data_IF_776701096497
#
_entry.id   IF_776701096497
#
_cell.length_a   1.000
_cell.length_b   1.000
_cell.length_c   1.000
_cell.angle_alpha   90.00
_cell.angle_beta   90.00
_cell.angle_gamma   90.00
#
_symmetry.space_group_name_H-M   'P 1'
#
loop_
_entity.id
_entity.type
_entity.pdbx_description
1 polymer ?
#
# COMPACT_ATOMS: atom_id res chain seq x y z
N UNK A 1 -9.06 4.04 -2.53
CA UNK A 1 -8.96 4.31 -0.94
C UNK A 1 -7.22 4.15 -0.58
N UNK A 2 -7.18 5.10 -0.32
CA UNK A 2 -5.96 5.16 0.82
C UNK A 2 -5.20 4.81 1.49
N UNK A 3 -4.21 4.03 1.44
CA UNK A 3 -3.76 3.64 2.87
C UNK A 3 -2.21 3.73 3.29
N UNK A 4 -1.97 4.13 4.41
CA UNK A 4 -0.55 4.89 4.62
C UNK A 4 -0.10 3.41 5.79
N UNK A 5 1.03 3.63 5.31
CA UNK A 5 1.54 2.05 5.86
C UNK A 5 3.12 2.30 6.08
N UNK A 6 4.13 1.87 7.54
CA UNK A 6 5.02 1.44 7.23
C UNK A 6 5.76 0.16 6.94
N UNK A 7 6.80 0.01 5.65
CA UNK A 7 6.57 -1.44 4.88
C UNK A 7 7.83 -1.21 4.50
N UNK A 8 9.06 -2.67 4.08
CA UNK A 8 10.21 -2.49 3.44
C UNK A 8 9.85 -3.38 2.05
N UNK A 9 10.60 -2.84 1.50
CA UNK A 9 10.58 -3.98 -0.19
C UNK A 9 11.17 -5.44 0.20
N UNK A 10 10.32 -6.49 -0.06
CA UNK A 10 10.15 -7.44 -0.09
C UNK A 10 10.73 -8.02 -1.50
N UNK A 11 10.00 -7.78 -2.38
CA UNK A 11 10.78 -8.32 -3.22
C UNK A 11 10.42 -7.45 -4.74
N UNK A 12 11.22 -7.07 -6.11
CA UNK A 12 10.68 -6.77 -7.21
C UNK A 12 11.09 -6.90 -8.43
N UNK A 13 10.28 -6.67 -9.57
CA UNK A 13 10.17 -6.88 -10.59
C UNK A 13 10.04 -6.03 -11.49
N UNK A 14 10.90 -5.04 -12.31
CA UNK A 14 10.75 -3.81 -13.38
C UNK A 14 10.05 -4.60 -14.65
N UNK A 15 9.09 -4.24 -14.64
CA UNK A 15 8.70 -3.82 -15.67
C UNK A 15 8.42 -3.05 -16.89
N UNK A 16 9.61 -3.20 -18.08
CA UNK A 16 9.51 -1.55 -18.77
C UNK A 16 8.73 -1.71 -19.63
N UNK A 17 7.43 -1.35 -19.67
CA UNK A 17 6.35 -0.99 -20.83
C UNK A 17 6.33 0.19 -21.43
N UNK A 18 6.62 0.03 -22.70
CA UNK A 18 6.81 1.37 -23.59
C UNK A 18 5.43 1.49 -23.80
N UNK A 19 5.47 2.98 -23.70
CA UNK A 19 3.58 3.16 -24.54
C UNK A 19 3.86 3.96 -25.50
N UNK A 20 3.23 4.58 -26.24
CA UNK A 20 3.49 4.71 -27.94
C UNK A 20 4.37 5.95 -27.89
N UNK A 21 4.67 6.59 -27.13
CA UNK A 21 5.81 7.44 -26.82
C UNK A 21 6.88 7.53 -25.83
N UNK A 22 6.72 6.00 -25.76
CA UNK A 22 8.51 5.21 -24.94
C UNK A 22 8.64 6.27 -23.43
N UNK A 23 7.87 6.90 -23.07
CA UNK A 23 8.09 7.63 -22.15
C UNK A 23 7.45 7.24 -20.50
N UNK A 24 7.19 5.44 -19.92
CA UNK A 24 6.86 4.99 -18.90
C UNK A 24 7.56 3.78 -18.61
N UNK A 25 7.70 3.36 -17.91
CA UNK A 25 7.67 1.98 -16.79
C UNK A 25 7.03 1.98 -15.83
N UNK A 26 6.35 0.47 -15.85
CA UNK A 26 5.75 -0.06 -14.62
C UNK A 26 6.69 -0.88 -13.51
N UNK A 27 6.94 -0.44 -12.47
CA UNK A 27 7.44 -1.31 -11.66
C UNK A 27 6.27 -2.15 -10.59
N UNK A 28 6.55 -3.73 -10.76
CA UNK A 28 5.92 -4.67 -9.70
C UNK A 28 6.41 -5.17 -8.43
N UNK A 29 6.06 -4.81 -7.62
CA UNK A 29 6.84 -5.00 -6.65
C UNK A 29 6.08 -5.59 -5.21
N UNK A 30 6.66 -6.19 -4.11
CA UNK A 30 5.78 -6.85 -3.28
C UNK A 30 6.15 -6.24 -1.77
N UNK A 31 5.45 -5.23 -1.32
CA UNK A 31 5.92 -4.72 0.11
C UNK A 31 5.56 -5.50 1.08
N UNK A 32 6.38 -6.03 2.44
CA UNK A 32 6.04 -6.75 3.80
C UNK A 32 5.80 -5.53 4.81
N UNK A 33 4.42 -5.60 5.46
CA UNK A 33 4.22 -5.31 6.70
C UNK A 33 3.88 -5.90 7.84
N UNK A 34 4.18 -5.66 8.81
CA UNK A 34 2.91 -5.83 10.36
C UNK A 34 1.75 -5.13 10.74
N UNK A 35 0.97 -5.36 10.92
CA UNK A 35 0.09 -4.95 11.45
C UNK A 35 0.24 -4.76 13.34
N UNK A 36 -0.88 -4.27 13.96
CA UNK A 36 -0.92 -3.64 15.00
C UNK A 36 -1.02 -4.96 15.91
N UNK A 37 -1.40 -6.37 15.63
CA UNK A 37 -1.61 -7.86 15.83
C UNK A 37 -0.29 -8.14 15.84
N UNK A 38 0.49 -7.58 14.92
CA UNK A 38 1.72 -8.84 14.80
C UNK A 38 1.61 -9.42 13.37
N UNK A 39 0.70 -9.84 12.58
CA UNK A 39 0.33 -10.24 12.17
C UNK A 39 1.43 -9.65 10.44
N UNK A 40 2.03 -10.55 9.98
CA UNK A 40 2.78 -10.21 8.70
C UNK A 40 1.97 -10.31 7.51
N UNK A 41 2.08 -9.19 6.88
CA UNK A 41 1.52 -9.02 5.47
C UNK A 41 2.30 -8.78 4.08
N UNK A 42 2.18 -9.16 3.12
CA UNK A 42 1.97 -9.17 1.64
C UNK A 42 1.13 -8.64 1.30
N UNK A 43 1.93 -7.05 0.42
CA UNK A 43 1.01 -6.22 -0.55
C UNK A 43 2.10 -6.40 -2.19
N UNK A 44 1.01 -6.92 -2.78
CA UNK A 44 1.39 -7.25 -4.34
C UNK A 44 1.39 -5.28 -4.35
N UNK A 45 2.24 -4.73 -5.04
CA UNK A 45 2.12 -3.30 -5.35
C UNK A 45 2.67 -3.40 -6.68
N UNK A 46 2.49 -1.96 -7.38
CA UNK A 46 2.81 -1.17 -8.74
C UNK A 46 2.81 0.21 -8.40
N UNK A 47 3.91 1.03 -9.42
CA UNK A 47 4.40 2.01 -9.62
C UNK A 47 4.27 2.52 -10.58
N UNK A 48 3.92 3.76 -11.04
CA UNK A 48 4.57 4.29 -12.48
C UNK A 48 5.49 5.36 -12.42
N UNK A 49 6.51 5.11 -13.44
CA UNK A 49 8.05 5.56 -13.66
C UNK A 49 8.78 5.84 -12.11
N UNK A 50 8.25 4.95 -11.31
CA UNK A 50 9.35 5.07 -10.01
C UNK A 50 9.54 3.73 -9.42
N UNK A 51 10.72 3.27 -9.07
CA UNK A 51 11.49 2.26 -8.90
C UNK A 51 12.02 2.25 -7.47
N UNK A 52 11.30 1.28 -6.26
CA UNK A 52 12.24 1.50 -4.95
C UNK A 52 12.98 0.59 -5.22
N UNK A 53 14.70 0.86 -4.68
CA UNK A 53 15.84 0.54 -4.86
C UNK A 53 16.48 -0.43 -3.31
N UNK A 54 16.00 0.23 -2.03
CA UNK A 54 16.65 -0.63 -1.40
C UNK A 54 16.30 -1.74 -0.71
N UNK A 55 16.13 -2.73 -1.03
CA UNK A 55 15.87 -3.72 -0.49
C UNK A 55 15.79 -4.45 1.37
N UNK A 56 15.50 -5.36 1.90
CA UNK A 56 15.47 -5.62 2.70
C UNK A 56 15.01 -4.94 4.38
N UNK A 57 14.62 -6.07 5.50
CA UNK A 57 13.32 -5.99 6.40
C UNK A 57 14.37 -4.26 7.36
N UNK A 58 15.46 -4.09 7.45
CA UNK A 58 16.24 -3.18 8.20
C UNK A 58 15.98 -1.74 6.90
N UNK A 59 15.68 -1.80 6.11
CA UNK A 59 15.23 -0.62 5.27
C UNK A 59 13.99 -0.55 5.29
N UNK A 60 13.55 0.40 6.18
CA UNK A 60 11.57 1.05 5.90
C UNK A 60 11.35 1.70 5.33
N UNK A 61 10.21 1.79 4.40
CA UNK A 61 9.53 3.04 4.10
C UNK A 61 8.37 3.37 4.42
N UNK A 62 8.30 4.80 4.45
CA UNK A 62 6.23 4.84 4.58
C UNK A 62 5.66 5.31 3.59
N UNK A 63 4.98 4.46 2.94
CA UNK A 63 4.25 4.21 1.85
C UNK A 63 2.60 4.51 2.00
N UNK A 64 2.48 5.39 1.02
CA UNK A 64 0.91 5.78 0.53
C UNK A 64 0.53 5.01 -0.64
N UNK A 65 -0.60 4.66 -0.64
CA UNK A 65 -0.90 3.37 -1.63
C UNK A 65 -2.63 3.18 -1.80
N UNK A 66 -2.91 3.37 -2.73
CA UNK A 66 -4.13 4.02 -3.36
C UNK A 66 -4.57 2.47 -3.70
N UNK A 67 -5.66 1.81 -2.62
CA UNK A 67 -6.25 -0.01 -3.51
C UNK A 67 -7.24 0.28 -3.86
N UNK A 68 -7.33 -0.36 -5.15
CA UNK A 68 -8.66 -0.22 -6.04
C UNK A 68 -9.21 -1.30 -6.68
N UNK A 69 -10.03 -1.29 -6.66
CA UNK A 69 -10.37 -2.85 -7.45
C UNK A 69 -10.50 -2.72 -8.68
N UNK A 70 -10.00 -3.66 -9.33
CA UNK A 70 -10.52 -4.21 -11.02
C UNK A 70 -11.00 -5.25 -11.59
N UNK A 71 -12.04 -5.25 -12.45
CA UNK A 71 -12.26 -6.50 -12.66
C UNK A 71 -11.34 -7.28 -13.90
N UNK A 72 -11.33 -8.42 -13.12
CA UNK A 72 -10.29 -9.18 -14.50
C UNK A 72 -11.63 -10.04 -14.83
N UNK A 73 -10.98 -10.25 -16.31
CA UNK A 73 -12.25 -11.06 -17.17
C UNK A 73 -11.51 -12.25 -17.01
N UNK A 74 -10.80 -13.05 -16.78
CA UNK A 74 -9.80 -14.02 -16.99
C UNK A 74 -9.78 -14.99 -15.99
N UNK A 75 -10.76 -15.02 -15.44
CA UNK A 75 -9.96 -16.22 -13.85
C UNK A 75 -11.16 -17.19 -14.29
N UNK A 76 -10.80 -18.40 -14.97
CA UNK A 76 -11.83 -19.01 -14.85
C UNK A 76 -13.20 -19.03 -16.17
N UNK A 77 -13.08 -18.27 -16.62
CA UNK A 77 -13.88 -17.82 -17.67
C UNK A 77 -15.46 -16.48 -16.83
N UNK A 78 -14.98 -16.88 -15.45
CA UNK A 78 -15.33 -15.37 -15.05
C UNK A 78 -15.18 -14.64 -14.68
N UNK A 79 -15.32 -13.35 -14.43
CA UNK A 79 -15.57 -12.36 -13.97
C UNK A 79 -15.22 -11.56 -12.52
N UNK A 80 -13.55 -11.25 -12.10
CA UNK A 80 -13.83 -11.43 -10.94
C UNK A 80 -13.44 -10.08 -10.39
N UNK A 81 -13.57 -9.28 -9.16
CA UNK A 81 -12.89 -8.50 -8.63
C UNK A 81 -11.76 -8.59 -7.94
N UNK A 82 -10.73 -8.17 -8.27
CA UNK A 82 -9.24 -8.09 -8.15
C UNK A 82 -8.56 -6.63 -7.30
N UNK A 83 -8.25 -6.73 -5.90
CA UNK A 83 -7.97 -5.67 -5.69
C UNK A 83 -6.22 -5.46 -6.47
N UNK A 84 -6.44 -3.95 -6.64
CA UNK A 84 -4.80 -2.92 -6.89
C UNK A 84 -4.62 -2.39 -6.49
N UNK A 85 -3.07 -2.23 -6.01
CA UNK A 85 -2.30 -1.33 -5.18
C UNK A 85 -1.51 -0.48 -5.63
N UNK A 86 -1.47 0.76 -5.95
CA UNK A 86 -0.75 1.72 -6.73
C UNK A 86 -0.10 2.15 -5.73
N UNK A 87 1.14 2.30 -5.60
CA UNK A 87 1.96 3.08 -4.90
C UNK A 87 2.09 4.40 -5.15
N UNK A 88 1.64 5.78 -4.31
CA UNK A 88 1.67 7.59 -4.56
C UNK A 88 2.56 7.81 -4.16
N UNK A 89 3.37 7.17 -3.42
CA UNK A 89 4.41 7.86 -2.13
C UNK A 89 5.19 7.38 -2.05
N UNK A 90 6.57 6.51 -1.59
CA UNK A 90 7.09 5.86 -0.76
C UNK A 90 8.60 6.72 -0.94
N UNK A 91 9.00 6.76 0.77
CA UNK A 91 10.22 7.46 1.05
C UNK A 91 10.43 5.97 2.27
N UNK A 92 11.97 6.63 1.79
CA UNK A 92 12.62 5.85 2.73
C UNK A 92 13.26 6.40 4.28
N UNK A 93 12.84 5.70 5.48
CA UNK A 93 12.97 6.19 6.66
C UNK A 93 14.82 5.89 6.92
N UNK A 94 15.74 6.99 6.75
CA UNK A 94 16.75 6.76 7.55
C UNK A 94 16.89 7.10 8.82
N UNK A 95 16.39 7.34 9.65
CA UNK A 95 16.73 7.88 11.00
C UNK A 95 15.44 7.70 11.54
N UNK A 96 15.94 7.35 13.03
CA UNK A 96 15.16 7.04 13.86
C UNK A 96 13.36 7.37 14.06
N UNK A 97 13.90 9.09 14.25
CA UNK A 97 13.34 9.72 14.21
C UNK A 97 12.07 9.98 12.71
N UNK A 98 12.60 9.81 11.96
CA UNK A 98 11.70 9.52 10.73
C UNK A 98 10.83 8.34 11.22
N UNK A 99 11.25 7.37 11.54
CA UNK A 99 10.06 6.41 11.45
C UNK A 99 9.23 6.79 12.82
N UNK A 100 9.42 7.56 13.99
CA UNK A 100 8.36 7.57 14.54
C UNK A 100 7.50 8.74 14.10
N UNK A 101 8.40 9.63 13.45
CA UNK A 101 7.37 10.91 12.95
C UNK A 101 6.17 10.29 11.85
N UNK A 102 6.43 8.86 11.09
CA UNK A 102 5.81 8.36 10.20
C UNK A 102 4.92 7.76 10.87
N UNK A 103 5.11 7.09 12.17
CA UNK A 103 3.86 6.45 12.97
C UNK A 103 2.78 7.33 13.42
N UNK A 104 3.07 8.49 14.14
CA UNK A 104 1.97 9.34 14.05
C UNK A 104 1.54 10.21 12.98
N UNK A 105 2.16 10.06 11.93
CA UNK A 105 1.32 10.42 10.87
C UNK A 105 -0.30 9.03 10.85
N UNK A 106 0.83 7.69 10.16
CA UNK A 106 -0.19 6.95 10.34
C UNK A 106 -1.64 6.87 11.00
N UNK A 107 -1.07 7.30 12.40
CA UNK A 107 -2.13 7.15 13.17
C UNK A 107 -3.18 8.25 13.45
N UNK A 108 -2.65 9.01 13.22
CA UNK A 108 -2.94 10.72 12.78
C UNK A 108 -4.00 10.46 12.04
N UNK A 109 -3.77 9.97 10.84
CA UNK A 109 -4.39 9.60 9.13
C UNK A 109 -5.52 8.54 9.90
N UNK A 110 -5.65 7.60 10.55
CA UNK A 110 -6.06 6.83 10.87
C UNK A 110 -7.70 7.74 11.71
N UNK A 111 -7.19 8.49 12.90
CA UNK A 111 -7.67 8.81 13.37
C UNK A 111 -9.11 9.80 12.80
N UNK A 112 -8.24 10.42 11.92
CA UNK A 112 -9.06 11.61 11.16
C UNK A 112 -9.92 11.03 10.88
N UNK A 113 -9.74 9.48 9.69
CA UNK A 113 -10.83 8.67 9.19
C UNK A 113 -11.66 8.04 10.08
N UNK A 114 -11.64 8.15 10.73
CA UNK A 114 -12.47 7.57 12.10
C UNK A 114 -13.64 8.71 12.39
N UNK A 115 -13.15 9.80 12.72
CA UNK A 115 -13.71 11.11 12.65
C UNK A 115 -14.68 11.34 11.86
N UNK A 116 -13.92 11.65 10.38
CA UNK A 116 -15.21 11.71 9.22
C UNK A 116 -16.18 10.58 8.92
N UNK A 117 -15.84 9.29 8.59
CA UNK A 117 -16.74 8.42 8.50
C UNK A 117 -17.14 7.71 10.22
N UNK A 118 -16.78 8.43 11.24
CA UNK A 118 -16.89 8.06 12.58
C UNK A 118 -18.32 6.85 13.09
N UNK A 119 -19.48 7.55 12.96
CA UNK A 119 -20.29 7.23 13.43
C UNK A 119 -20.70 5.83 12.93
N UNK A 120 -20.44 5.53 11.16
CA UNK A 120 -20.56 4.33 10.71
C UNK A 120 -19.19 3.42 11.23
N UNK A 121 -18.38 3.73 11.46
CA UNK A 121 -17.20 2.50 11.73
C UNK A 121 -17.14 2.52 13.27
N UNK A 122 -17.91 2.87 14.48
CA UNK A 122 -18.08 3.10 15.56
C UNK A 122 -19.49 2.64 15.76
N UNK A 123 -20.39 2.68 14.84
CA UNK A 123 -21.18 1.50 15.18
C UNK A 123 -21.00 -0.10 15.16
N UNK A 124 -21.50 -1.18 15.64
CA UNK A 124 -21.33 -2.15 15.65
C UNK A 124 -21.33 -2.63 14.06
N UNK A 125 -22.22 -2.25 13.60
CA UNK A 125 -22.02 -2.77 11.98
C UNK A 125 -20.54 -2.68 11.27
N UNK A 126 -20.28 -1.32 11.60
CA UNK A 126 -18.56 -0.71 11.19
C UNK A 126 -17.99 -1.48 11.61
N UNK A 127 -17.62 -1.84 13.09
CA UNK A 127 -16.78 -2.63 13.52
C UNK A 127 -17.12 -4.29 13.43
N UNK A 128 -18.05 -4.69 13.01
CA UNK A 128 -17.94 -6.33 12.69
C UNK A 128 -17.64 -5.95 10.94
N UNK A 129 -17.51 -4.68 10.19
CA UNK A 129 -17.23 -5.22 8.77
C UNK A 129 -15.61 -4.73 8.86
N UNK A 130 -14.89 -4.39 9.77
CA UNK A 130 -13.36 -3.98 10.17
C UNK A 130 -12.72 -4.91 10.61
N UNK A 131 -13.79 -5.79 11.47
CA UNK A 131 -12.78 -7.01 11.94
C UNK A 131 -12.81 -8.08 11.10
#
# INVERSE_FOLDING_TARGET
MIQKIIAYLYQKKVTKTYNDNNDGFICNFVLEYKDKGGFVHKMACYAVNFEPIVIGKENRYFVEVDVHAVQNVRYNNDRVWLPQCKVMKMDLLLQPWELTTAEKEIERYYDEQRKIYGTGYDSEAGRNAMV
#
